data_IF_804557247123
#
_entry.id   IF_804557247123
#
_cell.length_a   1.000
_cell.length_b   1.000
_cell.length_c   1.000
_cell.angle_alpha   90.00
_cell.angle_beta   90.00
_cell.angle_gamma   90.00
#
_symmetry.space_group_name_H-M   'P 1'
#
loop_
_entity.id
_entity.type
_entity.pdbx_description
1 polymer ?
#
# COMPACT_ATOMS: atom_id res chain seq x y z
N UNK A 1 7.45 -8.23 4.62
CA UNK A 1 8.50 -7.89 3.35
C UNK A 1 9.08 -6.82 3.35
N UNK A 2 7.98 -5.93 2.44
CA UNK A 2 8.85 -4.64 1.86
C UNK A 2 9.47 -3.97 3.24
N UNK A 3 8.73 -3.57 4.60
CA UNK A 3 9.26 -3.16 5.41
C UNK A 3 10.42 -3.33 5.87
N UNK A 4 10.95 -4.87 6.29
CA UNK A 4 11.70 -5.77 6.46
C UNK A 4 12.64 -5.28 5.42
N UNK A 5 12.70 -5.52 4.23
CA UNK A 5 14.21 -5.12 3.46
C UNK A 5 14.37 -3.45 3.63
N UNK A 6 13.41 -2.77 4.01
CA UNK A 6 14.03 -1.77 3.89
C UNK A 6 14.85 -0.89 5.00
N UNK A 7 14.00 -1.65 6.48
CA UNK A 7 14.93 -1.37 7.52
C UNK A 7 16.47 -1.79 7.06
N UNK A 8 16.26 -3.34 7.01
CA UNK A 8 17.81 -4.17 6.70
C UNK A 8 18.62 -3.75 5.74
N UNK A 9 18.00 -2.85 4.69
CA UNK A 9 19.44 -2.04 3.84
C UNK A 9 19.90 -0.96 3.88
N UNK A 10 19.63 -0.27 5.35
CA UNK A 10 20.36 0.56 5.80
C UNK A 10 21.12 1.80 5.17
N UNK A 11 20.29 2.01 4.01
CA UNK A 11 19.97 3.64 3.23
C UNK A 11 19.37 4.54 4.21
N UNK A 12 19.21 5.53 3.76
CA UNK A 12 18.21 7.04 4.44
C UNK A 12 17.02 6.71 4.00
N UNK A 13 17.49 6.23 2.70
CA UNK A 13 16.19 6.13 1.43
C UNK A 13 15.11 4.85 1.81
N UNK A 14 15.76 3.85 1.95
CA UNK A 14 15.24 2.90 2.62
C UNK A 14 14.88 2.81 3.51
N UNK A 15 15.11 3.41 4.66
CA UNK A 15 14.51 3.36 6.40
C UNK A 15 13.20 4.22 6.15
N UNK A 16 13.77 5.20 5.44
CA UNK A 16 12.81 6.26 5.18
C UNK A 16 11.09 5.43 4.64
N UNK A 17 11.36 4.68 3.94
CA UNK A 17 10.59 4.29 2.89
C UNK A 17 9.86 2.94 3.99
N UNK A 18 10.66 2.53 4.75
CA UNK A 18 9.89 1.58 5.27
C UNK A 18 9.30 2.20 6.68
N UNK A 19 9.92 2.99 7.09
CA UNK A 19 8.93 3.83 7.97
C UNK A 19 7.21 4.35 8.00
N UNK A 20 7.81 4.56 6.64
CA UNK A 20 6.70 5.52 5.24
C UNK A 20 6.06 4.03 4.94
N UNK A 21 6.10 3.12 4.10
CA UNK A 21 5.48 2.36 4.40
C UNK A 21 4.43 1.14 5.42
N UNK A 22 5.04 1.55 7.17
CA UNK A 22 4.37 0.82 7.73
C UNK A 22 3.20 2.01 8.17
N UNK A 23 3.15 3.07 7.82
CA UNK A 23 1.85 3.88 7.63
C UNK A 23 1.46 3.76 6.80
N UNK A 24 1.59 3.30 5.31
CA UNK A 24 0.57 3.39 4.45
C UNK A 24 0.04 1.82 4.29
N UNK A 25 0.57 1.03 4.65
CA UNK A 25 -0.10 -0.18 5.01
C UNK A 25 -1.05 0.06 5.74
N UNK A 26 -0.81 0.56 7.05
CA UNK A 26 -1.74 0.79 8.18
C UNK A 26 -3.21 1.14 8.02
N UNK A 27 -3.14 2.20 6.87
CA UNK A 27 -4.20 2.66 6.16
C UNK A 27 -5.07 2.16 5.04
N UNK A 28 -3.99 1.38 4.63
CA UNK A 28 -4.59 1.05 3.00
C UNK A 28 -5.12 -0.85 3.73
N UNK A 29 -4.46 -1.30 4.62
CA UNK A 29 -5.03 -3.00 5.12
C UNK A 29 -6.25 -2.02 6.06
N UNK A 30 -5.95 -1.24 6.70
CA UNK A 30 -7.68 -0.76 7.76
C UNK A 30 -8.62 -0.88 7.19
N UNK A 31 -8.55 -0.04 6.11
CA UNK A 31 -9.36 0.11 5.06
C UNK A 31 -10.08 -0.96 4.39
N UNK A 32 -9.22 -1.89 4.04
CA UNK A 32 -9.95 -3.21 3.31
C UNK A 32 -10.36 -4.06 4.03
N UNK A 33 -9.90 -4.30 5.13
CA UNK A 33 -10.59 -5.25 6.20
C UNK A 33 -12.19 -4.33 6.98
N UNK A 34 -11.78 -3.23 7.24
CA UNK A 34 -13.43 -2.60 6.92
C UNK A 34 -14.05 -2.70 6.17
N UNK A 35 -13.87 -3.00 4.87
CA UNK A 35 -14.69 -3.27 3.37
C UNK A 35 -15.22 -4.59 3.35
N UNK A 36 -14.02 -5.83 3.86
CA UNK A 36 -14.70 -6.74 4.19
C UNK A 36 -15.46 -7.25 5.36
N UNK A 37 -15.25 -6.36 6.19
CA UNK A 37 -16.01 -6.48 7.70
C UNK A 37 -17.44 -6.07 6.90
N UNK A 38 -17.96 -5.03 5.53
CA UNK A 38 -19.11 -4.48 5.41
C UNK A 38 -19.59 -5.57 4.49
N UNK A 39 -18.76 -6.24 3.73
CA UNK A 39 -19.23 -7.10 3.08
C UNK A 39 -19.97 -8.38 3.44
N UNK A 40 -19.13 -8.62 4.31
CA UNK A 40 -19.51 -10.16 5.62
C UNK A 40 -20.77 -9.30 6.18
N UNK A 41 -20.90 -8.34 6.76
CA UNK A 41 -22.55 -7.58 7.39
C UNK A 41 -23.37 -7.97 6.09
N UNK A 42 -23.21 -7.55 4.84
CA UNK A 42 -24.30 -8.22 4.48
C UNK A 42 -24.38 -8.98 3.74
N UNK A 43 -23.66 -9.85 3.57
CA UNK A 43 -23.43 -11.22 2.84
C UNK A 43 -23.64 -12.57 3.73
N UNK A 44 -22.92 -12.42 4.81
CA UNK A 44 -22.70 -13.12 6.14
C UNK A 44 -21.48 -14.33 5.49
N UNK A 45 -20.70 -13.71 4.55
CA UNK A 45 -19.71 -14.91 3.86
C UNK A 45 -18.45 -13.96 3.35
N UNK A 46 -17.16 -15.04 3.73
CA UNK A 46 -16.06 -14.61 3.41
C UNK A 46 -15.97 -15.19 1.89
N UNK A 47 -16.62 -16.03 1.61
CA UNK A 47 -16.36 -17.28 0.74
C UNK A 47 -16.31 -16.33 -0.98
N UNK A 48 -14.91 -15.91 -1.51
CA UNK A 48 -14.84 -15.86 -3.15
C UNK A 48 -15.80 -15.80 -4.08
N UNK A 49 -15.97 -17.07 -3.73
CA UNK A 49 -17.24 -18.05 -4.78
C UNK A 49 -18.67 -17.88 -4.48
N UNK A 50 -18.48 -17.57 -3.75
CA UNK A 50 -19.88 -16.95 -3.30
C UNK A 50 -20.27 -15.34 -3.66
N UNK A 51 -19.53 -14.22 -4.00
CA UNK A 51 -19.40 -13.15 -4.05
C UNK A 51 -19.14 -12.70 -5.64
N UNK A 52 -20.47 -12.09 -6.57
CA UNK A 52 -19.81 -11.77 -7.33
C UNK A 52 -20.87 -10.91 -7.98
N UNK A 53 -20.49 -9.82 -9.07
CA UNK A 53 -21.07 -8.81 -9.56
C UNK A 53 -21.76 -7.46 -8.50
N UNK A 54 -21.20 -7.73 -7.23
CA UNK A 54 -21.23 -6.35 -6.57
C UNK A 54 -21.50 -5.11 -6.98
N UNK A 55 -20.25 -4.60 -7.87
CA UNK A 55 -20.10 -3.63 -8.57
C UNK A 55 -21.52 -3.19 -9.48
N UNK A 56 -22.31 -4.17 -9.79
CA UNK A 56 -23.39 -3.84 -10.93
C UNK A 56 -24.73 -3.26 -9.65
N UNK A 57 -25.00 -3.28 -8.34
CA UNK A 57 -25.74 -2.93 -7.12
C UNK A 57 -25.45 -2.07 -6.39
N UNK A 58 -23.77 -2.14 -6.34
CA UNK A 58 -23.31 -1.55 -5.34
C UNK A 58 -22.13 -0.45 -5.64
N UNK A 59 -21.99 0.12 -6.94
CA UNK A 59 -20.79 0.67 -7.66
C UNK A 59 -20.07 1.67 -6.52
N UNK A 60 -20.76 2.83 -5.67
CA UNK A 60 -19.86 3.58 -4.98
C UNK A 60 -19.33 2.47 -3.84
N UNK A 61 -19.38 1.72 -3.13
CA UNK A 61 -18.90 0.88 -2.63
C UNK A 61 -17.56 -0.07 -3.40
N UNK A 62 -17.96 -0.39 -4.64
CA UNK A 62 -16.90 -0.93 -5.68
C UNK A 62 -15.83 -0.17 -5.98
N UNK A 63 -16.24 1.51 -6.23
CA UNK A 63 -15.19 2.58 -6.54
C UNK A 63 -14.43 2.89 -5.18
N UNK A 64 -14.55 2.91 -4.09
CA UNK A 64 -13.66 2.73 -2.84
C UNK A 64 -12.90 1.75 -2.71
N UNK A 65 -13.93 0.53 -2.68
CA UNK A 65 -12.58 -0.73 -2.93
C UNK A 65 -11.43 -0.56 -3.65
N UNK A 66 -11.60 0.01 -5.35
CA UNK A 66 -11.07 -0.12 -6.37
C UNK A 66 -9.55 1.03 -5.41
N UNK A 67 -9.83 2.16 -5.25
CA UNK A 67 -9.03 2.81 -4.63
C UNK A 67 -7.83 2.76 -3.76
N UNK A 68 -8.93 1.94 -2.88
CA UNK A 68 -8.16 1.60 -1.61
C UNK A 68 -7.35 -0.12 -1.96
N UNK A 69 -7.99 -0.89 -2.73
CA UNK A 69 -7.32 -1.75 -3.09
C UNK A 69 -5.87 -1.54 -3.97
N UNK A 70 -5.87 -0.59 -5.25
CA UNK A 70 -4.68 0.21 -5.67
C UNK A 70 -3.66 0.50 -5.17
N UNK A 71 -3.92 1.18 -3.89
CA UNK A 71 -3.21 1.95 -2.54
C UNK A 71 -2.47 0.75 -2.09
N UNK A 72 -2.62 -0.23 -1.91
CA UNK A 72 -2.34 -1.39 -1.87
C UNK A 72 -1.64 -2.36 -2.31
N UNK A 73 -1.43 -1.97 -3.46
CA UNK A 73 -0.70 -2.57 -4.99
C UNK A 73 0.57 -2.07 -4.91
N UNK A 74 0.21 -0.60 -3.76
CA UNK A 74 1.52 0.39 -4.98
C UNK A 74 1.45 1.17 -6.06
N UNK A 75 -0.18 1.36 -6.26
CA UNK A 75 -0.45 2.48 -7.78
C UNK A 75 0.14 3.98 -7.82
N UNK A 76 0.73 4.19 -8.56
CA UNK A 76 1.42 5.39 -8.19
C UNK A 76 0.66 6.43 -8.11
N UNK A 77 0.81 7.81 -7.01
CA UNK A 77 -0.69 8.43 -6.59
C UNK A 77 -1.09 8.25 -5.79
N UNK A 78 -0.68 6.87 -5.45
CA UNK A 78 -1.76 6.47 -3.94
C UNK A 78 -0.66 6.48 -2.95
N UNK A 79 -0.55 6.92 -1.33
CA UNK A 79 -0.03 6.21 -0.62
C UNK A 79 1.45 5.11 -0.47
N UNK A 80 1.17 4.25 -1.12
CA UNK A 80 1.72 2.51 -0.82
C UNK A 80 2.24 2.39 -2.03
N UNK A 81 2.59 3.04 -3.01
CA UNK A 81 3.64 3.57 -3.61
C UNK A 81 4.47 4.28 -3.32
N UNK A 82 4.73 5.33 -2.45
CA UNK A 82 5.41 6.40 -2.09
C UNK A 82 6.64 5.62 -0.97
N UNK A 83 6.12 4.50 -0.34
CA UNK A 83 7.05 3.57 0.64
C UNK A 83 7.76 2.58 0.11
N UNK A 84 6.88 1.83 -0.84
CA UNK A 84 7.70 0.54 -1.46
C UNK A 84 8.98 1.44 -2.45
N UNK A 85 8.52 2.75 -3.22
CA UNK A 85 9.25 2.82 -4.02
C UNK A 85 10.71 3.39 -3.68
N UNK A 86 10.30 4.11 -2.17
CA UNK A 86 11.76 4.37 -1.31
C UNK A 86 12.15 3.28 -0.79
N UNK A 87 11.64 1.97 -0.21
CA UNK A 87 12.11 0.85 -0.52
C UNK A 87 13.27 0.12 -1.30
N UNK A 88 12.49 0.09 -2.44
CA UNK A 88 13.39 -0.34 -3.54
C UNK A 88 14.44 0.53 -4.02
N UNK A 89 14.62 1.89 -4.45
CA UNK A 89 15.52 2.42 -4.75
C UNK A 89 16.69 2.70 -3.79
N UNK A 90 16.32 2.85 -2.23
CA UNK A 90 17.01 2.41 -1.66
C UNK A 90 18.01 1.80 -1.02
N UNK A 91 17.23 0.47 -1.42
CA UNK A 91 17.75 -1.27 -1.14
C UNK A 91 18.78 -1.46 -2.30
N UNK A 92 18.24 -0.78 -3.40
CA UNK A 92 19.13 -1.10 -4.50
C UNK A 92 20.62 -1.16 -4.33
N UNK A 93 21.08 0.01 -3.66
CA UNK A 93 22.32 0.35 -3.71
C UNK A 93 23.04 -0.65 -2.62
N UNK A 94 22.12 -1.79 -2.01
CA UNK A 94 23.21 -2.26 -0.69
C UNK A 94 22.70 -3.99 -0.70
N UNK A 95 21.20 -3.63 -1.40
CA UNK A 95 20.52 -5.49 -1.57
C UNK A 95 19.74 -5.63 -2.73
N UNK A 96 20.94 -5.02 -3.76
CA UNK A 96 20.23 -5.57 -5.50
C UNK A 96 19.24 -6.70 -5.44
N UNK A 97 19.98 -7.70 -5.18
CA UNK A 97 19.05 -9.39 -5.65
C UNK A 97 18.09 -9.60 -4.50
N UNK A 98 17.68 -8.81 -3.48
CA UNK A 98 16.61 -8.96 -2.78
C UNK A 98 15.35 -7.98 -3.04
N UNK A 99 15.85 -6.51 -3.86
CA UNK A 99 14.88 -5.54 -4.62
C UNK A 99 14.36 -6.61 -5.68
N UNK A 100 15.29 -7.09 -6.52
CA UNK A 100 14.49 -7.98 -7.84
C UNK A 100 13.09 -9.24 -6.91
N UNK A 101 13.48 -10.18 -5.96
CA UNK A 101 12.60 -10.80 -5.41
C UNK A 101 11.78 -9.91 -5.06
N UNK A 102 11.78 -8.45 -4.26
CA UNK A 102 11.07 -7.72 -3.89
C UNK A 102 9.98 -7.36 -5.21
N UNK A 103 10.26 -6.51 -6.38
CA UNK A 103 9.66 -6.48 -7.13
C UNK A 103 8.66 -7.27 -7.94
N UNK A 104 9.57 -8.44 -8.01
CA UNK A 104 8.31 -9.52 -8.26
C UNK A 104 7.28 -10.55 -7.60
N UNK A 105 7.64 -9.55 -6.10
CA UNK A 105 6.50 -9.49 -4.82
C UNK A 105 5.51 -8.80 -5.29
N UNK A 106 5.54 -7.33 -5.76
CA UNK A 106 5.07 -6.34 -6.24
C UNK A 106 3.63 -7.11 -7.51
N UNK A 107 4.92 -7.40 -8.34
CA UNK A 107 3.79 -8.25 -9.37
C UNK A 107 2.81 -9.41 -8.56
N UNK A 108 3.14 -10.66 -8.17
CA UNK A 108 2.35 -11.36 -7.93
C UNK A 108 1.30 -10.52 -6.70
N UNK A 109 1.64 -9.61 -5.82
CA UNK A 109 0.77 -8.81 -4.97
C UNK A 109 -0.59 -8.23 -6.13
N UNK A 110 -0.17 -7.58 -7.17
CA UNK A 110 -1.17 -6.94 -7.96
C UNK A 110 -2.34 -7.94 -8.68
N UNK A 111 -1.68 -8.89 -9.35
CA UNK A 111 -2.11 -10.05 -9.69
C UNK A 111 -3.08 -11.11 -9.05
N UNK A 112 -2.74 -11.15 -7.65
CA UNK A 112 -3.83 -11.78 -6.76
C UNK A 112 -4.70 -11.10 -6.22
N UNK A 113 -4.46 -9.68 -6.39
CA UNK A 113 -5.82 -8.55 -5.52
C UNK A 113 -6.72 -8.17 -6.78
N UNK A 114 -6.01 -7.94 -7.74
CA UNK A 114 -7.11 -7.92 -8.86
C UNK A 114 -7.73 -8.96 -9.52
N UNK A 115 -7.12 -10.21 -9.06
CA UNK A 115 -7.74 -11.45 -9.30
C UNK A 115 -9.34 -11.84 -8.56
N UNK A 116 -8.65 -11.06 -7.31
CA UNK A 116 -9.75 -11.03 -6.15
C UNK A 116 -11.16 -9.76 -6.27
N UNK A 117 -10.41 -9.03 -6.63
CA UNK A 117 -11.46 -7.81 -6.93
C UNK A 117 -12.17 -8.36 -8.37
N UNK A 118 -11.50 -8.75 -9.62
CA UNK A 118 -12.30 -9.10 -10.53
C UNK A 118 -13.85 -10.40 -10.08
N UNK A 119 -13.45 -11.32 -9.17
CA UNK A 119 -14.11 -12.30 -9.07
C UNK A 119 -15.32 -11.71 -7.89
N UNK A 120 -14.89 -11.31 -7.22
CA UNK A 120 -16.12 -9.97 -6.15
C UNK A 120 -17.05 -9.51 -6.57
N UNK A 121 -16.25 -8.47 -7.82
CA UNK A 121 -16.94 -6.79 -7.82
C UNK A 121 -17.69 -7.13 -9.62
N UNK A 122 -16.61 -7.72 -10.61
CA UNK A 122 -17.10 -7.94 -12.00
C UNK A 122 -18.35 -8.92 -12.07
N UNK A 123 -19.30 -9.23 -13.67
CA UNK A 123 -20.17 -9.92 -13.74
C UNK A 123 -21.28 -10.26 -13.37
N UNK A 124 -22.57 -10.95 -13.42
CA UNK A 124 -23.68 -10.65 -12.92
C UNK A 124 -23.85 -11.19 -11.69
N UNK A 125 -25.07 -9.98 -10.75
CA UNK A 125 -24.75 -10.89 -8.93
C UNK A 125 -25.71 -11.62 -9.62
N UNK A 126 -25.93 -12.57 -8.73
CA UNK A 126 -27.05 -13.70 -8.57
C UNK A 126 -28.16 -13.08 -7.52
N UNK A 127 -29.29 -13.77 -7.36
CA UNK A 127 -30.26 -13.40 -6.20
C UNK A 127 -29.63 -13.04 -5.01
N UNK A 128 -28.71 -13.51 -4.50
CA UNK A 128 -28.09 -13.28 -3.28
C UNK A 128 -27.46 -11.81 -3.10
N UNK A 129 -26.78 -11.53 -4.01
CA UNK A 129 -25.49 -10.43 -4.19
C UNK A 129 -26.29 -9.51 -4.89
N UNK A 130 -27.88 -9.66 -5.60
CA UNK A 130 -28.48 -8.35 -6.13
C UNK A 130 -29.68 -7.56 -4.87
N UNK A 131 -29.43 -8.18 -3.29
CA UNK A 131 -30.03 -7.68 -2.51
C UNK A 131 -28.59 -6.96 -1.75
N UNK A 132 -27.83 -6.89 -2.20
CA UNK A 132 -26.58 -6.08 -1.87
C UNK A 132 -26.61 -4.21 -2.08
N UNK A 133 -26.47 -3.84 -0.45
CA UNK A 133 -27.42 -2.72 -0.01
C UNK A 133 -26.34 -1.88 -0.34
N UNK A 134 -25.64 -0.57 -0.76
CA UNK A 134 -24.68 0.38 -1.29
C UNK A 134 -24.51 1.07 0.25
N UNK A 135 -23.84 2.01 0.18
CA UNK A 135 -22.87 2.16 1.17
C UNK A 135 -23.86 3.51 1.67
N UNK A 136 -24.36 3.43 3.51
CA UNK A 136 -24.50 4.48 3.57
C UNK A 136 -24.03 5.54 4.06
N UNK A 137 -24.51 7.07 4.80
CA UNK A 137 -23.96 8.04 4.30
C UNK A 137 -22.37 8.24 5.42
N UNK A 138 -22.87 7.20 6.56
CA UNK A 138 -21.89 6.96 7.50
C UNK A 138 -21.11 6.42 7.24
N UNK A 139 -21.41 5.41 6.45
CA UNK A 139 -19.97 4.12 5.98
C UNK A 139 -18.96 4.92 4.57
N UNK A 140 -19.94 5.89 3.87
CA UNK A 140 -19.44 6.29 3.24
C UNK A 140 -18.24 7.72 3.32
N UNK A 141 -18.83 8.19 4.04
CA UNK A 141 -18.19 9.11 4.89
C UNK A 141 -16.57 8.68 5.28
N UNK A 142 -16.74 7.46 6.34
CA UNK A 142 -15.62 7.06 6.88
C UNK A 142 -14.87 6.39 5.78
N UNK A 143 -14.85 5.98 4.78
CA UNK A 143 -14.12 5.32 3.33
C UNK A 143 -13.44 6.68 3.04
N UNK A 144 -14.41 8.04 3.08
CA UNK A 144 -13.91 9.13 2.58
C UNK A 144 -12.75 9.42 3.46
N UNK A 145 -12.85 9.38 4.48
CA UNK A 145 -11.61 9.41 5.12
C UNK A 145 -10.24 8.70 4.86
N UNK A 146 -10.32 7.20 5.08
CA UNK A 146 -9.41 6.76 4.84
C UNK A 146 -8.49 7.00 3.15
N UNK A 147 -9.34 7.08 1.75
CA UNK A 147 -8.93 7.39 1.09
C UNK A 147 -8.59 9.00 0.60
N UNK A 148 -9.06 9.85 1.27
CA UNK A 148 -8.63 11.17 1.54
C UNK A 148 -7.17 11.24 2.09
N UNK A 149 -7.04 10.63 2.83
CA UNK A 149 -5.33 10.16 3.65
C UNK A 149 -4.40 9.70 2.81
N UNK A 150 -5.03 8.52 1.84
CA UNK A 150 -4.70 7.50 0.58
C UNK A 150 -4.15 8.54 -0.56
N UNK A 151 -4.39 9.11 -0.65
CA UNK A 151 -4.48 10.38 -1.86
C UNK A 151 -3.43 11.26 -1.32
N UNK A 152 -4.27 12.34 -0.62
CA UNK A 152 -2.74 13.10 0.16
C UNK A 152 -1.56 13.12 0.40
N UNK A 153 -1.72 11.98 1.07
CA UNK A 153 0.20 10.61 1.13
C UNK A 153 0.68 10.50 0.14
N UNK A 154 0.22 10.06 -0.92
CA UNK A 154 0.32 9.56 -2.21
C UNK A 154 0.67 10.56 -3.28
N UNK A 155 0.23 12.11 -3.09
CA UNK A 155 0.15 13.23 -3.96
C UNK A 155 1.59 14.02 -2.86
N UNK A 156 1.20 14.11 -1.96
CA UNK A 156 1.85 14.98 -1.55
C UNK A 156 2.37 14.40 -0.01
N UNK A 157 3.92 13.61 -0.14
CA UNK A 157 4.24 12.63 1.12
C UNK A 157 4.90 13.42 1.69
N UNK A 158 5.34 14.84 1.41
CA UNK A 158 7.24 15.86 2.22
C UNK A 158 6.30 15.72 3.62
N UNK A 159 4.97 16.27 3.80
CA UNK A 159 4.78 16.01 5.55
C UNK A 159 5.10 15.41 6.68
N UNK A 160 5.11 14.13 5.68
CA UNK A 160 5.50 12.60 6.49
C UNK A 160 7.26 12.40 6.13
N UNK A 161 7.43 12.53 5.43
CA UNK A 161 9.01 12.60 5.16
C UNK A 161 9.73 13.51 5.80
N UNK A 162 9.43 14.72 6.21
CA UNK A 162 9.94 16.05 6.88
C UNK A 162 9.74 15.06 8.26
N UNK A 163 8.63 14.53 8.64
CA UNK A 163 8.77 13.84 9.86
C UNK A 163 9.59 12.65 10.62
N UNK A 164 9.86 12.01 9.60
CA UNK A 164 10.57 10.63 9.23
C UNK A 164 12.18 11.32 9.62
N UNK A 165 12.27 11.72 8.16
CA UNK A 165 13.89 11.59 8.18
C UNK A 165 14.91 12.24 9.10
N UNK A 166 14.96 13.59 9.90
CA UNK A 166 15.46 13.65 11.12
C UNK A 166 16.00 12.28 11.98
N UNK A 167 15.02 11.46 12.51
CA UNK A 167 14.89 10.27 12.98
C UNK A 167 15.84 9.18 12.32
N UNK A 168 15.69 9.02 10.97
CA UNK A 168 16.59 8.44 10.34
C UNK A 168 17.78 8.38 10.13
N UNK A 169 18.33 9.63 9.78
CA UNK A 169 19.29 10.00 9.73
C UNK A 169 20.14 10.22 11.07
N UNK A 170 19.66 10.35 12.14
CA UNK A 170 19.93 10.25 13.79
C UNK A 170 20.47 8.73 13.71
N UNK A 171 19.66 7.98 13.35
CA UNK A 171 20.32 6.42 13.41
C UNK A 171 21.31 5.90 12.21
N UNK A 172 21.05 6.50 11.40
CA UNK A 172 22.30 5.88 10.16
C UNK A 172 23.25 6.63 11.12
N UNK A 173 23.44 7.47 11.35
CA UNK A 173 24.90 8.31 12.00
C UNK A 173 25.12 7.56 13.34
N UNK A 174 24.42 7.37 13.97
CA UNK A 174 24.81 6.20 15.10
C UNK A 174 25.23 4.68 14.45
N UNK A 175 24.72 4.07 13.83
CA UNK A 175 25.18 3.26 13.24
C UNK A 175 26.58 3.35 12.69
N UNK A 176 26.63 4.19 12.39
CA UNK A 176 28.38 4.29 11.18
C UNK A 176 29.69 5.13 12.81
N UNK A 177 28.70 5.77 13.45
CA UNK A 177 29.40 5.73 14.42
C UNK A 177 29.89 4.43 15.56
N UNK A 178 29.36 3.45 15.45
CA UNK A 178 29.29 2.46 16.12
C UNK A 178 30.08 1.33 15.49
N UNK A 179 30.18 1.00 14.39
CA UNK A 179 30.23 -0.08 13.34
C UNK A 179 31.30 0.55 12.21
N UNK A 180 31.64 -0.04 11.48
CA UNK A 180 32.05 -0.15 10.25
C UNK A 180 31.99 0.10 8.95
N UNK A 181 30.34 0.13 8.84
CA UNK A 181 28.96 0.57 8.21
C UNK A 181 29.57 2.24 7.58
N UNK A 182 29.65 2.13 6.16
CA UNK A 182 29.09 3.51 5.76
C UNK A 182 28.28 3.41 4.67
N UNK A 183 27.20 4.00 4.69
CA UNK A 183 26.40 4.10 3.56
C UNK A 183 26.83 4.50 2.36
N UNK A 184 26.36 3.94 1.22
CA UNK A 184 26.88 4.30 -0.16
C UNK A 184 26.49 5.26 -0.56
N UNK A 185 27.58 6.30 -1.14
CA UNK A 185 26.94 7.21 -1.75
C UNK A 185 26.31 6.99 -2.98
N UNK A 186 24.83 7.45 -3.06
CA UNK A 186 24.62 7.55 -4.44
C UNK A 186 25.16 8.00 -5.66
N UNK A 187 25.29 7.23 -6.61
CA UNK A 187 25.99 7.24 -8.02
C UNK A 187 25.67 8.51 -8.44
N UNK A 188 26.10 9.45 -8.11
CA UNK A 188 26.16 11.01 -9.20
C UNK A 188 26.67 10.06 -10.51
N UNK A 189 25.43 10.22 -11.26
CA UNK A 189 25.46 10.20 -12.79
C UNK A 189 26.53 11.17 -12.96
N UNK A 190 28.26 10.54 -13.61
CA UNK A 190 29.19 11.59 -13.54
C UNK A 190 28.63 13.05 -14.46
N UNK A 191 29.58 13.69 -13.76
CA UNK A 191 29.64 15.04 -14.79
C UNK A 191 30.42 14.26 -15.62
N UNK A 192 30.31 14.33 -17.01
CA UNK A 192 31.53 13.76 -17.68
C UNK A 192 30.77 14.97 -19.10
#
# INVERSE_FOLDING_TARGET
>A
GFIVLGTFALTNQAITGGVMQNINHGVSTGALFLMVGMIYERRHTRAIAELKGIQAVAPIFAGFFTVVMLSSIGLPGLNGFVGEFLVLIGSFQTARWWVVVATVGVILAALYLLWAYQRVFHGEPDEANSSFKELTGREGLLLGVFVAIIVFTGVYPKPMLERIEPSVKSLIEHVESRTDYRQPEAAHGGEE
#
